data_IF_326303068494
#
_entry.id   IF_326303068494
#
_cell.length_a   1.000
_cell.length_b   1.000
_cell.length_c   1.000
_cell.angle_alpha   90.00
_cell.angle_beta   90.00
_cell.angle_gamma   90.00
#
_symmetry.space_group_name_H-M   'P 1'
#
loop_
_entity.id
_entity.type
_entity.pdbx_description
1 polymer ?
#
# COMPACT_ATOMS: atom_id res chain seq x y z
N UNK A 1 10.28 -52.99 18.31
CA UNK A 1 8.93 -51.97 18.99
C UNK A 1 9.39 -50.71 19.42
N UNK A 2 9.42 -49.63 18.24
CA UNK A 2 9.64 -48.21 17.98
C UNK A 2 8.74 -47.25 17.20
N UNK A 3 7.21 -48.17 17.67
CA UNK A 3 6.25 -47.08 16.55
C UNK A 3 5.41 -46.70 17.27
N UNK A 4 5.43 -46.62 18.77
CA UNK A 4 3.79 -46.17 19.69
C UNK A 4 3.93 -44.71 20.16
N UNK A 5 5.21 -44.15 20.17
CA UNK A 5 5.87 -42.56 20.45
C UNK A 5 5.25 -41.91 19.66
N UNK A 6 5.39 -41.79 18.28
CA UNK A 6 4.38 -40.92 17.23
C UNK A 6 3.35 -40.37 17.01
N UNK A 7 2.61 -40.98 18.09
CA UNK A 7 1.13 -40.88 17.70
C UNK A 7 0.62 -40.01 18.68
N UNK A 8 1.69 -39.60 20.01
CA UNK A 8 1.04 -38.68 20.63
C UNK A 8 1.24 -37.22 20.30
N UNK A 9 2.22 -36.55 19.14
CA UNK A 9 2.44 -35.43 18.50
C UNK A 9 1.58 -34.44 18.10
N UNK A 10 0.22 -35.18 17.41
CA UNK A 10 -1.06 -34.78 17.01
C UNK A 10 -2.56 -34.58 18.34
N UNK A 11 -2.24 -33.76 19.27
CA UNK A 11 -3.23 -33.10 19.88
C UNK A 11 -2.44 -32.23 21.15
N UNK A 12 -1.72 -31.27 20.29
CA UNK A 12 -1.20 -30.17 20.85
C UNK A 12 -2.04 -29.04 20.76
N UNK A 13 -3.41 -29.16 20.21
CA UNK A 13 -4.46 -28.23 20.54
C UNK A 13 -5.01 -27.78 21.89
N UNK A 14 -4.64 -27.35 22.63
CA UNK A 14 -4.76 -27.04 23.44
C UNK A 14 -4.73 -25.14 24.25
N UNK A 15 -5.83 -24.00 23.64
CA UNK A 15 -6.89 -23.65 24.18
C UNK A 15 -6.48 -23.86 25.58
N UNK A 16 -5.77 -22.45 25.54
CA UNK A 16 -6.37 -21.62 27.56
C UNK A 16 -7.81 -21.22 27.38
N UNK A 17 -8.13 -22.00 27.15
CA UNK A 17 -9.34 -21.22 27.06
C UNK A 17 -10.43 -21.30 28.53
N UNK A 18 -10.12 -19.92 29.37
CA UNK A 18 -10.77 -19.48 30.36
C UNK A 18 -12.16 -18.76 30.30
N UNK A 19 -13.23 -20.10 30.31
CA UNK A 19 -14.20 -19.78 29.47
C UNK A 19 -15.39 -19.21 31.19
N UNK A 20 -14.67 -18.19 31.74
CA UNK A 20 -15.81 -17.35 32.53
C UNK A 20 -16.90 -16.52 31.79
N UNK A 21 -18.08 -16.85 32.46
CA UNK A 21 -19.27 -16.32 30.94
C UNK A 21 -19.44 -15.72 30.09
N UNK A 22 -18.86 -16.34 29.30
CA UNK A 22 -18.88 -16.35 27.62
C UNK A 22 -18.71 -15.26 26.70
N UNK A 23 -18.00 -14.34 27.00
CA UNK A 23 -17.65 -12.95 26.14
C UNK A 23 -15.98 -13.06 25.96
N UNK A 24 -15.50 -12.58 24.72
CA UNK A 24 -14.57 -12.57 24.86
C UNK A 24 -13.85 -11.11 24.57
N UNK A 25 -13.33 -10.54 26.36
CA UNK A 25 -12.35 -9.53 26.33
C UNK A 25 -11.54 -9.38 25.20
N UNK A 26 -11.52 -8.12 24.91
CA UNK A 26 -10.29 -7.31 24.08
C UNK A 26 -9.31 -6.44 25.16
N UNK A 27 -8.25 -6.35 25.21
CA UNK A 27 -7.25 -6.14 26.10
C UNK A 27 -6.35 -4.15 25.35
N UNK A 28 -6.88 -3.52 25.50
CA UNK A 28 -6.57 -2.26 24.40
C UNK A 28 -4.68 -2.09 25.16
N UNK A 29 -4.09 -1.65 24.40
CA UNK A 29 -2.20 -1.19 25.11
C UNK A 29 -2.03 0.48 23.87
N UNK A 30 -1.42 0.94 24.86
CA UNK A 30 -0.56 2.03 24.59
C UNK A 30 0.81 2.08 24.18
N UNK A 31 1.18 2.05 23.28
CA UNK A 31 2.33 1.85 23.26
C UNK A 31 3.32 3.54 23.24
N UNK A 32 4.08 4.07 24.10
CA UNK A 32 4.74 5.02 24.03
C UNK A 32 6.39 5.06 24.12
N UNK A 33 6.97 5.73 23.56
CA UNK A 33 8.93 5.34 23.52
C UNK A 33 9.18 4.74 24.56
N UNK A 34 9.54 3.55 24.63
CA UNK A 34 10.68 2.58 25.37
C UNK A 34 9.90 2.10 26.63
N UNK A 35 8.20 1.81 26.74
CA UNK A 35 7.58 1.52 27.59
C UNK A 35 6.20 0.97 27.02
N UNK A 36 5.87 -0.18 27.20
CA UNK A 36 4.75 -1.04 27.49
C UNK A 36 3.77 -0.82 28.67
N UNK A 37 2.96 -0.34 29.03
CA UNK A 37 1.80 -0.47 30.21
C UNK A 37 0.95 -1.43 29.77
N UNK A 38 0.52 -2.34 30.68
CA UNK A 38 -1.15 -2.46 30.37
C UNK A 38 -1.78 -2.30 31.21
N UNK A 39 -3.23 -2.46 31.13
CA UNK A 39 -4.37 -1.73 32.26
C UNK A 39 -5.43 -3.38 32.02
N UNK A 40 -4.80 -3.30 33.11
CA UNK A 40 -5.97 -4.61 33.21
C UNK A 40 -7.81 -4.56 33.56
N UNK A 41 -7.87 -3.29 32.75
CA UNK A 41 -9.77 -2.74 32.73
C UNK A 41 -10.07 -3.31 31.34
N UNK A 42 -11.38 -3.81 30.81
CA UNK A 42 -11.55 -4.23 30.24
C UNK A 42 -12.28 -3.10 29.09
N UNK A 43 -11.86 -3.05 27.96
CA UNK A 43 -12.33 -1.70 26.87
C UNK A 43 -14.23 -1.88 26.91
N UNK A 44 -14.72 -1.31 28.02
CA UNK A 44 -16.11 -0.90 27.37
C UNK A 44 -16.47 0.09 26.80
N UNK A 45 -17.67 0.34 26.23
CA UNK A 45 -17.85 1.27 25.25
C UNK A 45 -18.51 2.58 25.85
N UNK A 46 -18.19 2.58 27.33
CA UNK A 46 -18.72 4.18 27.89
C UNK A 46 -17.49 4.36 28.63
N UNK A 47 -16.71 5.35 28.18
CA UNK A 47 -15.80 6.12 28.88
C UNK A 47 -15.25 7.32 28.09
N UNK A 48 -15.13 8.70 29.04
CA UNK A 48 -15.04 9.43 27.34
C UNK A 48 -14.08 10.41 27.58
N UNK A 49 -13.47 10.95 26.39
CA UNK A 49 -12.10 11.86 26.20
C UNK A 49 -12.62 12.18 24.84
N UNK A 50 -13.59 12.68 24.53
CA UNK A 50 -13.70 13.41 23.18
C UNK A 50 -14.77 14.76 23.31
N UNK A 51 -14.35 15.51 23.60
CA UNK A 51 -14.97 16.98 23.86
C UNK A 51 -14.01 18.57 23.69
N UNK A 52 -13.75 18.49 22.27
CA UNK A 52 -13.78 20.32 22.06
C UNK A 52 -14.49 20.40 20.78
N UNK A 53 -15.57 20.87 20.64
CA UNK A 53 -16.48 20.90 19.51
C UNK A 53 -15.93 22.22 18.76
N UNK A 54 -15.21 22.09 17.58
CA UNK A 54 -14.92 23.38 16.89
C UNK A 54 -16.02 23.48 15.44
N UNK A 55 -17.14 24.04 16.33
CA UNK A 55 -18.45 24.46 15.30
C UNK A 55 -17.93 25.89 14.43
N UNK A 56 -18.08 25.70 13.13
CA UNK A 56 -17.91 26.63 12.33
C UNK A 56 -19.13 26.37 11.35
N UNK A 57 -19.22 28.11 10.81
CA UNK A 57 -20.47 28.33 10.41
C UNK A 57 -20.27 28.25 8.84
N UNK A 58 -21.04 27.47 8.16
CA UNK A 58 -21.11 27.28 6.08
C UNK A 58 -21.76 29.14 6.62
N UNK A 59 -21.00 29.60 5.55
CA UNK A 59 -21.36 30.83 4.61
C UNK A 59 -22.00 30.55 2.99
N UNK A 60 -23.09 30.65 2.91
CA UNK A 60 -23.66 30.76 1.48
C UNK A 60 -23.35 31.96 1.02
N UNK A 61 -22.86 32.07 -0.39
CA UNK A 61 -22.45 33.55 -1.09
C UNK A 61 -22.30 32.85 -2.44
N UNK A 62 -22.99 33.55 -3.52
CA UNK A 62 -22.85 33.44 -4.81
C UNK A 62 -21.94 34.31 -5.50
N UNK A 63 -21.84 33.86 -6.71
CA UNK A 63 -20.93 34.66 -7.61
C UNK A 63 -19.99 35.81 -7.72
N UNK A 64 -19.00 36.05 -7.98
CA UNK A 64 -17.77 36.96 -9.27
C UNK A 64 -17.37 35.31 -10.31
N UNK A 65 -17.88 35.66 -11.35
CA UNK A 65 -17.64 36.80 -12.90
C UNK A 65 -16.20 36.87 -13.08
N UNK A 66 -16.23 35.89 -14.47
CA UNK A 66 -15.01 36.67 -15.56
C UNK A 66 -13.82 36.67 -15.30
N UNK A 67 -12.89 35.77 -16.15
CA UNK A 67 -11.79 36.72 -17.41
C UNK A 67 -11.13 35.92 -18.48
N UNK A 68 -11.70 36.04 -19.29
CA UNK A 68 -10.99 35.36 -20.55
C UNK A 68 -11.68 36.42 -21.37
N UNK A 69 -11.02 36.77 -23.04
CA UNK A 69 -9.82 35.89 -24.04
C UNK A 69 -8.88 36.22 -23.49
N UNK A 70 -7.23 36.14 -24.55
CA UNK A 70 -7.56 36.65 -26.14
C UNK A 70 -5.64 36.05 -26.44
N UNK A 71 -4.96 35.85 -27.29
CA UNK A 71 -5.64 35.17 -28.50
C UNK A 71 -5.07 33.95 -28.96
N UNK A 72 -5.04 33.15 -30.36
CA UNK A 72 -4.95 33.29 -31.79
C UNK A 72 -3.74 34.27 -32.12
N UNK A 73 -2.63 33.26 -32.77
CA UNK A 73 -1.90 34.07 -34.40
C UNK A 73 -1.46 32.38 -34.79
N UNK A 74 -1.85 31.67 -35.72
CA UNK A 74 -1.61 31.25 -37.72
C UNK A 74 -0.25 30.66 -37.59
N UNK A 75 -0.77 29.42 -37.47
CA UNK A 75 0.30 28.68 -38.62
C UNK A 75 1.11 29.59 -39.93
N UNK A 76 2.04 28.44 -40.03
CA UNK A 76 3.50 28.54 -41.30
C UNK A 76 3.99 27.37 -40.91
N UNK A 77 3.67 26.78 -42.15
CA UNK A 77 4.38 25.30 -42.93
C UNK A 77 5.49 26.11 -43.68
N UNK A 78 6.60 25.42 -43.95
CA UNK A 78 7.42 25.55 -44.90
C UNK A 78 9.08 25.46 -44.97
N UNK A 79 9.66 24.98 -45.63
CA UNK A 79 11.04 25.54 -45.87
C UNK A 79 12.05 24.46 -44.91
N UNK A 80 12.33 22.93 -45.15
CA UNK A 80 13.37 21.85 -44.92
C UNK A 80 13.96 22.35 -46.64
N UNK A 81 15.12 22.99 -45.91
CA UNK A 81 16.37 23.35 -47.01
C UNK A 81 17.61 23.34 -46.26
N UNK A 82 18.51 22.23 -46.09
CA UNK A 82 19.35 22.37 -45.01
C UNK A 82 20.99 23.01 -45.76
N UNK A 83 22.08 22.06 -44.62
CA UNK A 83 23.79 22.62 -44.84
C UNK A 83 24.18 24.12 -44.21
N UNK A 84 24.28 24.31 -43.35
CA UNK A 84 25.88 24.63 -42.44
C UNK A 84 26.25 22.99 -41.65
N UNK A 85 27.33 22.53 -42.04
CA UNK A 85 28.74 23.04 -41.58
C UNK A 85 29.47 22.48 -40.72
N UNK A 86 29.56 21.18 -40.17
CA UNK A 86 30.72 20.92 -39.35
C UNK A 86 31.09 21.73 -38.13
N UNK A 87 31.40 21.21 -37.02
CA UNK A 87 32.35 21.02 -35.99
C UNK A 87 31.47 22.15 -34.90
N UNK A 88 31.43 21.80 -33.44
CA UNK A 88 32.96 21.34 -32.55
C UNK A 88 32.47 20.77 -31.32
N UNK A 89 33.31 19.97 -30.54
CA UNK A 89 33.17 18.74 -29.41
C UNK A 89 32.87 19.78 -28.08
N UNK A 90 32.05 20.23 -27.69
CA UNK A 90 31.51 20.35 -26.37
C UNK A 90 31.24 19.30 -25.19
N UNK A 91 32.05 19.85 -24.18
CA UNK A 91 31.74 18.56 -22.75
C UNK A 91 30.43 18.34 -22.94
N UNK A 92 29.78 17.14 -22.47
CA UNK A 92 28.87 16.33 -22.22
C UNK A 92 28.67 17.05 -20.62
N UNK A 93 27.76 17.76 -19.99
CA UNK A 93 27.82 18.14 -18.47
C UNK A 93 26.89 16.27 -17.83
N UNK A 94 27.55 16.13 -16.69
CA UNK A 94 26.86 14.98 -16.02
C UNK A 94 25.87 14.50 -15.85
N UNK A 95 24.97 14.22 -16.81
CA UNK A 95 23.83 13.76 -16.74
C UNK A 95 23.61 12.83 -15.48
N UNK A 96 22.70 13.37 -14.92
CA UNK A 96 22.39 12.24 -13.71
C UNK A 96 21.38 11.60 -14.21
N UNK A 97 21.61 10.36 -14.87
CA UNK A 97 20.85 9.69 -15.09
C UNK A 97 19.98 8.61 -13.88
N UNK A 98 18.80 9.33 -13.46
CA UNK A 98 18.21 8.70 -12.33
C UNK A 98 17.53 7.40 -13.65
N UNK A 99 17.85 6.41 -13.45
CA UNK A 99 17.58 5.09 -13.85
C UNK A 99 16.18 4.83 -13.16
N UNK A 100 14.58 4.83 -13.97
CA UNK A 100 13.61 4.62 -12.89
C UNK A 100 13.89 2.72 -12.06
N UNK A 101 13.32 2.74 -11.13
CA UNK A 101 13.32 1.44 -10.68
C UNK A 101 12.99 0.59 -11.19
N UNK A 102 13.34 -0.34 -11.64
CA UNK A 102 13.21 -1.47 -12.11
C UNK A 102 12.25 -2.23 -10.94
N UNK A 103 11.23 -3.10 -11.33
CA UNK A 103 10.55 -4.42 -10.70
C UNK A 103 11.58 -5.55 -10.05
N UNK A 104 12.59 -5.84 -10.29
CA UNK A 104 13.72 -6.20 -9.67
C UNK A 104 13.99 -6.01 -8.40
N UNK A 105 14.29 -4.62 -8.36
CA UNK A 105 14.55 -3.41 -7.12
C UNK A 105 13.73 -3.72 -6.19
N UNK A 106 12.39 -3.85 -6.08
CA UNK A 106 11.41 -4.14 -5.37
C UNK A 106 11.27 -5.84 -4.86
N UNK A 107 12.61 -6.67 -5.38
CA UNK A 107 12.22 -8.42 -4.86
C UNK A 107 12.74 -8.35 -3.00
N UNK A 108 12.43 -9.09 -2.78
CA UNK A 108 12.17 -9.03 -0.75
C UNK A 108 12.18 -7.67 -0.66
N UNK A 109 11.57 -6.88 -1.01
CA UNK A 109 10.58 -5.66 -0.22
C UNK A 109 9.74 -6.26 -0.44
N UNK A 110 8.54 -5.20 0.45
CA UNK A 110 7.46 -5.79 0.86
C UNK A 110 6.50 -4.47 1.06
N UNK A 111 5.14 -4.45 1.04
CA UNK A 111 3.80 -4.05 1.06
C UNK A 111 2.83 -3.88 2.50
N UNK A 112 2.78 -2.63 3.04
CA UNK A 112 1.74 -2.25 4.12
C UNK A 112 1.23 -1.50 3.84
N UNK A 113 -0.47 -1.31 4.20
CA UNK A 113 -1.38 -0.78 4.29
C UNK A 113 -1.12 0.39 5.09
N UNK A 114 -2.29 1.54 4.83
CA UNK A 114 -1.47 2.70 5.49
C UNK A 114 -2.17 2.96 7.15
N UNK A 115 -2.39 1.94 7.37
CA UNK A 115 -2.87 1.64 9.15
C UNK A 115 -1.56 0.30 9.71
N UNK A 116 -0.78 0.70 9.20
CA UNK A 116 0.37 -0.30 9.46
C UNK A 116 0.26 -2.09 9.45
N UNK A 117 -1.11 -2.24 8.54
CA UNK A 117 -1.22 -3.63 8.57
C UNK A 117 -0.30 -4.30 7.28
N UNK A 118 0.71 -5.34 7.26
CA UNK A 118 1.48 -6.28 6.84
C UNK A 118 0.33 -6.84 5.84
N UNK A 119 1.02 -6.52 4.54
CA UNK A 119 0.26 -7.36 3.58
C UNK A 119 0.66 -8.04 2.22
N UNK A 120 2.33 -8.66 2.81
CA UNK A 120 3.11 -9.92 2.03
C UNK A 120 4.77 -8.91 1.87
N UNK A 121 5.53 -9.97 1.05
CA UNK A 121 6.53 -9.84 0.63
C UNK A 121 6.35 -9.97 -0.99
N UNK A 122 6.90 -9.00 -1.90
CA UNK A 122 6.98 -8.99 -3.23
C UNK A 122 8.58 -10.16 -3.80
N UNK A 123 7.91 -11.00 -3.89
CA UNK A 123 8.57 -12.66 -4.12
C UNK A 123 7.86 -12.99 -5.39
N UNK A 124 8.51 -13.52 -6.30
CA UNK A 124 8.68 -14.67 -7.49
C UNK A 124 7.92 -15.77 -7.13
N UNK A 125 8.34 -16.21 -5.39
CA UNK A 125 7.95 -17.52 -4.81
C UNK A 125 6.34 -17.49 -4.76
N UNK A 126 5.61 -18.45 -5.30
CA UNK A 126 4.33 -19.03 -4.61
C UNK A 126 3.98 -19.86 -3.80
N UNK A 127 5.47 -20.06 -2.77
CA UNK A 127 6.16 -20.52 -1.82
C UNK A 127 6.30 -20.69 -0.32
N UNK A 128 6.79 -19.49 -0.77
CA UNK A 128 7.08 -18.55 0.55
C UNK A 128 5.60 -18.01 1.35
N UNK A 129 5.08 -18.12 2.64
CA UNK A 129 4.58 -18.06 3.37
C UNK A 129 3.87 -16.43 3.19
N UNK A 130 5.05 -15.71 3.03
CA UNK A 130 4.48 -14.36 3.40
C UNK A 130 4.33 -13.86 1.48
N UNK A 131 4.55 -14.37 0.63
CA UNK A 131 4.68 -14.03 -0.62
C UNK A 131 3.45 -13.42 -1.03
N UNK A 132 3.03 -12.09 -1.61
CA UNK A 132 1.68 -12.21 -2.31
C UNK A 132 2.00 -12.98 -3.72
N UNK A 133 2.53 -13.89 -3.93
CA UNK A 133 2.19 -14.74 -5.30
C UNK A 133 1.68 -15.93 -4.46
N UNK A 134 1.61 -16.12 -3.55
CA UNK A 134 0.94 -16.98 -2.32
C UNK A 134 -0.50 -17.26 -2.05
N UNK A 135 -0.96 -18.14 -3.22
CA UNK A 135 -2.51 -18.20 -3.49
C UNK A 135 -3.46 -19.10 -2.37
N UNK A 136 -2.73 -19.60 -1.57
CA UNK A 136 -3.13 -20.39 -0.46
C UNK A 136 -2.48 -19.46 0.89
N UNK A 137 -1.58 -18.86 0.90
CA UNK A 137 -1.19 -18.02 2.16
C UNK A 137 -1.78 -16.86 2.34
N UNK A 138 -1.27 -16.23 3.48
CA UNK A 138 -2.11 -15.13 3.97
C UNK A 138 -2.30 -13.79 3.18
N UNK A 139 -1.48 -13.33 2.16
CA UNK A 139 -1.32 -12.40 1.64
C UNK A 139 -1.14 -12.38 0.00
N UNK A 140 -0.99 -13.53 -0.39
CA UNK A 140 -1.66 -13.79 -1.86
C UNK A 140 -3.24 -14.28 -2.65
N UNK A 141 -4.22 -14.76 -1.07
CA UNK A 141 -4.75 -15.25 -1.20
C UNK A 141 -6.17 -14.47 -1.59
N UNK A 142 -7.16 -15.13 -2.39
CA UNK A 142 -8.08 -13.65 -2.74
C UNK A 142 -9.38 -13.59 -1.82
N UNK A 143 -9.41 -15.33 -0.61
CA UNK A 143 -10.12 -15.25 0.54
C UNK A 143 -9.53 -14.49 1.66
N UNK A 144 -8.26 -14.18 1.61
CA UNK A 144 -8.07 -13.66 3.15
C UNK A 144 -7.85 -11.96 3.30
N UNK A 145 -8.32 -11.90 4.49
CA UNK A 145 -8.51 -9.98 4.61
C UNK A 145 -7.11 -9.41 4.52
N UNK A 146 -5.82 -9.81 4.70
CA UNK A 146 -4.95 -9.14 4.61
C UNK A 146 -3.79 -9.20 3.45
N UNK A 147 -4.45 -9.49 2.45
CA UNK A 147 -4.50 -10.35 0.72
C UNK A 147 -4.79 -8.79 0.11
N UNK A 148 -4.12 -8.38 -0.58
CA UNK A 148 -4.48 -7.33 -1.99
C UNK A 148 -5.25 -8.28 -2.88
N UNK A 149 -5.21 -9.79 -3.05
CA UNK A 149 -6.41 -10.11 -3.93
C UNK A 149 -7.69 -10.28 -3.34
N UNK A 150 -7.82 -10.02 -2.42
CA UNK A 150 -9.33 -10.13 -1.58
C UNK A 150 -10.36 -8.96 -2.57
N UNK A 151 -11.02 -9.50 -3.89
CA UNK A 151 -11.95 -8.40 -4.12
C UNK A 151 -12.60 -7.40 -3.37
N UNK A 152 -13.64 -8.44 -2.12
CA UNK A 152 -14.47 -8.26 -1.18
C UNK A 152 -13.52 -7.59 -0.07
N UNK A 153 -12.35 -7.56 -0.33
CA UNK A 153 -11.66 -7.51 1.30
C UNK A 153 -11.15 -5.83 1.23
N UNK A 154 -10.51 -5.19 2.76
CA UNK A 154 -9.96 -3.83 2.64
C UNK A 154 -8.74 -3.56 1.77
N UNK A 155 -8.04 -4.52 1.07
CA UNK A 155 -6.67 -3.99 0.36
C UNK A 155 -7.40 -4.44 -1.01
N UNK A 156 -8.10 -5.08 -1.24
CA UNK A 156 -8.17 -5.60 -2.87
C UNK A 156 -10.08 -5.05 -3.56
N UNK A 157 -10.44 -4.48 -2.63
CA UNK A 157 -11.84 -4.20 -3.08
C UNK A 157 -11.96 -2.61 -4.36
N UNK A 158 -12.39 -2.84 -5.24
CA UNK A 158 -12.37 -1.34 -5.92
C UNK A 158 -13.36 -0.44 -5.46
N UNK A 159 -13.98 -0.18 -4.42
CA UNK A 159 -14.79 0.72 -3.24
C UNK A 159 -13.92 0.94 -2.39
N UNK A 160 -12.75 0.25 -1.77
CA UNK A 160 -12.57 0.69 -0.15
C UNK A 160 -11.37 1.73 -0.57
N UNK A 161 -11.34 2.63 0.62
CA UNK A 161 -9.80 3.80 0.00
C UNK A 161 -8.69 3.09 0.71
N UNK A 162 -8.28 2.03 0.99
CA UNK A 162 -7.37 1.10 1.61
C UNK A 162 -6.77 0.22 0.11
N UNK A 163 -7.49 0.28 -0.89
CA UNK A 163 -6.97 -0.90 -1.52
C UNK A 163 -6.05 -0.38 -2.47
N UNK A 164 -5.10 -0.81 -3.32
CA UNK A 164 -4.82 -1.44 -4.21
C UNK A 164 -5.47 -0.76 -5.61
N UNK A 165 -6.48 -1.42 -5.57
CA UNK A 165 -7.07 -0.98 -6.96
C UNK A 165 -8.59 -0.33 -7.11
N UNK A 166 -8.38 0.88 -6.13
CA UNK A 166 -9.40 1.53 -6.31
C UNK A 166 -8.48 2.89 -6.98
N UNK A 167 -9.17 3.31 -8.30
CA UNK A 167 -8.65 4.41 -8.60
C UNK A 167 -8.89 5.65 -8.00
N UNK A 168 -9.82 5.97 -6.99
CA UNK A 168 -10.33 6.79 -6.04
C UNK A 168 -9.61 6.48 -4.60
N UNK A 169 -8.34 5.47 -4.06
CA UNK A 169 -8.33 5.39 -2.95
C UNK A 169 -7.52 6.60 -2.53
N UNK A 170 -8.12 6.96 -1.30
CA UNK A 170 -8.03 8.08 -0.59
C UNK A 170 -6.36 7.59 0.80
N UNK A 171 -6.21 6.36 1.09
CA UNK A 171 -5.22 5.92 1.47
C UNK A 171 -4.49 4.24 1.09
N UNK A 172 -4.13 4.82 0.04
CA UNK A 172 -3.80 2.72 -0.71
C UNK A 172 -2.77 2.67 0.27
N UNK A 173 -2.10 1.14 0.09
CA UNK A 173 -0.93 0.84 0.58
C UNK A 173 0.10 1.28 0.25
N UNK A 174 1.53 0.77 0.84
CA UNK A 174 2.59 1.56 0.58
C UNK A 174 3.73 0.12 0.33
N UNK A 175 4.75 0.59 -0.97
CA UNK A 175 6.17 -0.42 -1.11
C UNK A 175 6.97 0.08 -0.29
N UNK A 176 7.45 -0.72 0.25
CA UNK A 176 9.18 -0.77 0.93
C UNK A 176 10.11 -1.49 0.44
N UNK A 177 11.06 -0.82 -0.22
CA UNK A 177 12.28 -1.96 -0.11
C UNK A 177 13.02 -2.93 0.10
N UNK A 178 13.85 -4.02 0.90
CA UNK A 178 14.33 -4.81 1.81
C UNK A 178 14.73 -4.17 2.83
N UNK A 179 15.55 -3.15 2.73
CA UNK A 179 15.79 -2.08 3.54
C UNK A 179 15.00 -0.99 4.55
N UNK A 180 13.66 -1.06 4.14
CA UNK A 180 12.87 -0.19 4.86
C UNK A 180 12.55 0.85 4.16
N UNK A 181 13.27 1.59 3.07
CA UNK A 181 13.10 2.36 2.07
C UNK A 181 11.92 2.65 1.52
N UNK A 182 11.01 3.78 1.38
CA UNK A 182 9.80 3.79 0.86
C UNK A 182 10.05 4.22 -0.65
N UNK A 183 9.22 3.10 -1.47
CA UNK A 183 9.34 3.35 -3.16
C UNK A 183 8.49 3.77 -3.61
N UNK A 184 6.76 3.72 -3.33
CA UNK A 184 6.02 4.44 -3.58
C UNK A 184 4.49 4.01 -3.00
N UNK A 185 3.56 4.62 -3.49
CA UNK A 185 1.91 3.71 -3.70
C UNK A 185 1.60 2.69 -3.88
N UNK A 186 1.46 1.36 -3.78
CA UNK A 186 0.39 0.30 -4.30
C UNK A 186 -0.67 0.73 -4.98
N UNK A 187 -0.78 1.35 -6.19
CA UNK A 187 -2.25 2.26 -6.48
C UNK A 187 -2.37 2.38 -8.03
N UNK A 188 -3.78 2.00 -8.51
CA UNK A 188 -4.08 2.30 -9.77
C UNK A 188 -4.72 3.81 -9.78
N UNK A 189 -4.73 4.51 -8.54
CA UNK A 189 -5.34 6.24 -8.47
C UNK A 189 -3.95 6.80 -8.77
N UNK A 190 -4.12 7.43 -9.65
CA UNK A 190 -3.26 8.22 -10.85
C UNK A 190 -2.73 9.68 -10.43
N UNK A 191 -3.18 9.60 -9.13
CA UNK A 191 -3.68 11.25 -8.39
C UNK A 191 -2.45 10.95 -7.30
N UNK A 192 -1.83 10.07 -7.54
CA UNK A 192 -0.80 9.62 -6.04
C UNK A 192 0.84 9.34 -6.96
N UNK A 193 1.34 10.13 -6.00
CA UNK A 193 2.65 10.09 -6.71
C UNK A 193 3.89 9.54 -5.26
N UNK A 194 4.98 9.15 -5.15
CA UNK A 194 5.44 8.26 -6.02
C UNK A 194 4.35 6.73 -6.40
N UNK A 195 4.43 6.09 -7.43
CA UNK A 195 3.35 5.47 -7.43
C UNK A 195 3.67 4.23 -8.53
N UNK A 196 3.66 2.92 -7.72
CA UNK A 196 3.29 1.84 -8.63
C UNK A 196 2.01 1.31 -8.81
N UNK A 197 1.88 0.61 -9.96
CA UNK A 197 0.59 0.06 -10.78
C UNK A 197 0.59 -1.28 -10.17
N UNK A 198 -0.32 -1.49 -9.69
CA UNK A 198 -0.60 -2.76 -9.01
C UNK A 198 -0.43 -3.93 -9.86
N UNK A 199 -1.24 -3.63 -11.69
CA UNK A 199 -1.40 -4.54 -11.97
C UNK A 199 -0.03 -5.00 -12.98
N UNK A 200 0.74 -4.40 -13.50
CA UNK A 200 2.44 -4.54 -13.96
C UNK A 200 2.99 -4.81 -13.00
N UNK A 201 3.01 -4.21 -11.87
CA UNK A 201 4.21 -5.35 -10.45
C UNK A 201 3.67 -6.79 -10.54
N UNK A 202 2.28 -7.05 -10.44
CA UNK A 202 1.79 -8.53 -10.73
C UNK A 202 1.99 -9.47 -11.44
N UNK A 203 1.71 -8.68 -12.92
CA UNK A 203 2.31 -9.37 -14.18
C UNK A 203 3.28 -10.14 -14.13
N UNK A 204 4.58 -8.51 -14.09
CA UNK A 204 6.09 -8.60 -13.73
C UNK A 204 6.64 -9.84 -12.99
N UNK A 205 6.21 -10.05 -11.81
CA UNK A 205 6.11 -11.46 -10.55
C UNK A 205 5.75 -12.34 -11.27
N UNK A 206 4.91 -12.14 -12.00
CA UNK A 206 3.99 -13.78 -12.37
C UNK A 206 4.54 -13.91 -13.96
N UNK A 207 5.78 -14.05 -14.38
CA UNK A 207 6.39 -13.41 -15.85
C UNK A 207 8.14 -13.94 -15.44
N UNK A 208 8.03 -14.45 -14.06
CA UNK A 208 9.79 -15.36 -13.62
C UNK A 208 9.70 -16.33 -13.73
#
# INVERSE_FOLDING_TARGET
>A
MKAVVYLILILAFLLVTDVVGGQSTIYCYKTSVGTTIFSDSPCTDESPEAKTQGQLTIPDSQNILESRPILEQRSRTQGHTGKLTSEDTTSRPYQLVFSEPSFSDLLDGYIVAQDGTFLGKISTSTMDSQSILNSVGAHGSTVRRDSIFNSVGKFGSSVSRYSAFNDMASSPPKVYARDGNFIGYLTTNTMRSPSIDPYSLIGWLRSQ
#
